data_IF_299622553426
#
_entry.id   IF_299622553426
#
_cell.length_a   1.000
_cell.length_b   1.000
_cell.length_c   1.000
_cell.angle_alpha   90.00
_cell.angle_beta   90.00
_cell.angle_gamma   90.00
#
_symmetry.space_group_name_H-M   'P 1'
#
loop_
_entity.id
_entity.type
_entity.pdbx_description
1 polymer ?
#
# COMPACT_ATOMS: atom_id res chain seq x y z
N UNK A 1 5.61 -17.21 -2.72
CA UNK A 1 5.86 -16.06 -2.47
C UNK A 1 7.63 -15.57 -1.63
N UNK A 2 8.04 -14.70 -2.34
CA UNK A 2 9.20 -14.49 -1.47
C UNK A 2 9.22 -12.60 -1.71
N UNK A 3 9.16 -12.61 -1.20
CA UNK A 3 9.24 -10.21 -1.30
C UNK A 3 10.29 -10.07 -0.85
N UNK A 4 11.42 -9.75 -1.51
CA UNK A 4 12.64 -9.41 -1.24
C UNK A 4 13.34 -8.97 0.27
N UNK A 5 12.19 -8.01 1.12
CA UNK A 5 12.25 -7.43 2.24
C UNK A 5 11.23 -7.94 3.52
N UNK A 6 10.60 -8.97 3.53
CA UNK A 6 10.00 -9.62 4.41
C UNK A 6 10.04 -9.66 5.97
N UNK A 7 11.46 -9.41 6.12
CA UNK A 7 12.12 -8.78 7.54
C UNK A 7 11.26 -7.49 7.72
N UNK A 8 10.96 -6.79 6.69
CA UNK A 8 10.71 -5.13 7.04
C UNK A 8 9.07 -4.87 6.45
N UNK A 9 8.52 -5.65 6.38
CA UNK A 9 6.96 -5.86 5.84
C UNK A 9 5.85 -6.21 7.29
N UNK A 10 5.46 -4.88 7.80
CA UNK A 10 4.35 -4.94 8.70
C UNK A 10 3.62 -4.00 8.07
N UNK A 11 2.32 -5.88 7.86
CA UNK A 11 0.96 -5.70 7.18
C UNK A 11 0.11 -5.12 8.41
N UNK A 12 -0.47 -3.72 8.16
CA UNK A 12 -1.56 -2.46 8.96
C UNK A 12 -2.90 -3.50 8.78
N UNK A 13 -2.98 -3.34 7.62
CA UNK A 13 -4.75 -3.77 7.33
C UNK A 13 -5.14 -4.92 6.17
N UNK A 14 -5.86 -5.83 6.38
CA UNK A 14 -6.47 -6.51 5.10
C UNK A 14 -8.23 -6.06 4.79
N UNK A 15 -8.64 -5.37 3.81
CA UNK A 15 -9.71 -4.18 4.13
C UNK A 15 -10.65 -4.70 2.84
N UNK A 16 -11.64 -5.03 3.14
CA UNK A 16 -12.59 -5.52 1.46
C UNK A 16 -12.64 -3.49 0.80
N UNK A 17 -12.74 -4.64 -0.53
CA UNK A 17 -12.59 -2.75 -1.94
C UNK A 17 -14.23 -2.87 -1.57
N UNK A 18 -14.34 -0.95 -1.63
CA UNK A 18 -15.19 -0.44 -1.69
C UNK A 18 -15.48 -0.45 -3.58
N UNK A 19 -16.83 -0.04 -3.16
CA UNK A 19 -17.61 -0.07 -4.82
C UNK A 19 -16.46 1.17 -5.90
N UNK A 20 -16.57 2.16 -5.07
CA UNK A 20 -15.80 3.76 -6.30
C UNK A 20 -13.97 2.85 -6.26
N UNK A 21 -13.48 2.48 -5.36
CA UNK A 21 -12.28 1.97 -5.66
C UNK A 21 -12.38 0.66 -6.42
N UNK A 22 -13.40 -0.22 -6.06
CA UNK A 22 -13.27 -1.03 -7.21
C UNK A 22 -13.74 -0.42 -8.98
N UNK A 23 -14.60 0.26 -9.02
CA UNK A 23 -14.24 0.77 -10.10
C UNK A 23 -13.05 1.34 -10.75
N UNK A 24 -12.15 1.74 -10.11
CA UNK A 24 -11.04 2.55 -10.86
C UNK A 24 -10.15 0.95 -11.32
N UNK A 25 -10.37 -0.10 -10.65
CA UNK A 25 -9.30 -1.12 -10.54
C UNK A 25 -9.99 -1.82 -11.92
N UNK A 26 -11.01 -1.86 -12.04
CA UNK A 26 -11.60 -2.32 -13.40
C UNK A 26 -11.31 -1.63 -14.27
N UNK A 27 -11.21 -0.25 -14.65
CA UNK A 27 -10.53 0.62 -15.72
C UNK A 27 -9.02 0.20 -16.00
N UNK A 28 -8.31 -0.45 -14.68
CA UNK A 28 -6.50 -0.64 -14.78
C UNK A 28 -6.49 -1.84 -15.39
N UNK A 29 -8.07 -2.89 -15.58
CA UNK A 29 -8.08 -4.30 -15.80
C UNK A 29 -7.41 -5.34 -14.78
N UNK A 30 -7.47 -4.64 -13.46
CA UNK A 30 -7.18 -5.57 -12.17
C UNK A 30 -8.54 -5.97 -11.77
N UNK A 31 -9.44 -6.41 -12.21
CA UNK A 31 -11.00 -6.64 -10.98
C UNK A 31 -11.21 -7.76 -10.65
N UNK A 32 -10.78 -8.65 -10.41
CA UNK A 32 -10.57 -10.15 -9.45
C UNK A 32 -10.01 -9.55 -7.84
N UNK A 33 -9.82 -8.73 -7.74
CA UNK A 33 -9.00 -8.08 -6.52
C UNK A 33 -10.14 -8.07 -5.39
N UNK A 34 -10.09 -8.13 -4.25
CA UNK A 34 -11.48 -7.94 -3.19
C UNK A 34 -11.32 -7.30 -2.29
N UNK A 35 -10.04 -7.18 -1.79
CA UNK A 35 -9.34 -6.62 -0.68
C UNK A 35 -8.13 -5.53 -0.97
N UNK A 36 -7.73 -4.34 0.26
CA UNK A 36 -6.78 -3.91 0.00
C UNK A 36 -5.78 -4.36 1.18
N UNK A 37 -4.87 -4.47 0.31
CA UNK A 37 -3.39 -5.03 1.90
C UNK A 37 -3.06 -3.55 1.68
N UNK A 38 -2.73 -3.12 3.42
CA UNK A 38 -2.15 -1.68 3.42
C UNK A 38 -1.16 -2.67 4.40
N UNK A 39 0.06 -2.22 3.91
CA UNK A 39 1.65 -2.39 5.10
C UNK A 39 2.34 -1.07 4.91
N UNK A 40 3.21 -1.01 6.04
CA UNK A 40 4.14 -0.47 6.09
C UNK A 40 5.64 -1.06 5.80
N UNK A 41 6.53 -0.72 4.52
CA UNK A 41 7.55 -1.37 4.32
C UNK A 41 9.12 -0.70 4.67
N UNK A 42 10.07 -1.65 5.26
CA UNK A 42 10.93 -0.39 5.17
C UNK A 42 11.72 -0.74 3.89
N UNK A 43 12.64 -0.09 3.57
CA UNK A 43 13.55 0.19 2.56
C UNK A 43 15.18 0.46 2.94
N UNK A 44 15.88 -0.45 2.81
CA UNK A 44 17.07 -0.06 2.99
C UNK A 44 18.18 0.53 1.86
N UNK A 45 18.36 2.17 2.03
CA UNK A 45 19.19 2.91 0.57
C UNK A 45 20.19 2.06 0.47
N UNK A 46 20.78 2.33 -0.14
CA UNK A 46 22.13 1.54 -1.39
C UNK A 46 23.67 2.70 -0.32
N UNK A 47 23.11 3.42 1.18
CA UNK A 47 24.52 3.98 1.65
C UNK A 47 25.43 3.19 2.28
N UNK A 48 26.37 3.45 2.95
CA UNK A 48 27.13 2.51 3.96
C UNK A 48 26.23 2.87 5.43
N UNK A 49 25.89 3.66 6.01
CA UNK A 49 25.50 3.50 7.11
C UNK A 49 23.56 2.69 7.01
N UNK A 50 23.42 2.20 7.80
CA UNK A 50 21.76 1.43 8.04
C UNK A 50 21.18 2.59 8.60
N UNK A 51 20.38 3.02 7.59
CA UNK A 51 19.15 3.97 7.64
C UNK A 51 18.73 3.19 6.53
N UNK A 52 17.30 2.78 7.50
CA UNK A 52 15.63 2.57 7.00
C UNK A 52 15.15 3.66 6.76
N UNK A 53 14.37 3.61 5.31
CA UNK A 53 13.47 4.58 5.21
C UNK A 53 12.21 3.32 5.24
N UNK A 54 11.22 3.73 5.69
CA UNK A 54 9.93 3.91 5.92
C UNK A 54 8.85 3.99 4.74
N UNK A 55 7.82 3.37 4.15
CA UNK A 55 7.13 3.82 3.32
C UNK A 55 5.74 3.08 3.29
N UNK A 56 4.35 3.59 3.23
CA UNK A 56 3.72 2.77 2.68
C UNK A 56 2.82 2.32 1.64
N UNK A 57 2.57 1.14 1.33
CA UNK A 57 2.51 0.51 0.32
C UNK A 57 1.05 -0.06 0.22
N UNK A 58 0.03 0.05 -0.63
CA UNK A 58 -1.36 -0.49 -0.76
C UNK A 58 -1.23 -1.20 -2.20
N UNK A 59 -1.63 -2.81 -1.96
CA UNK A 59 -1.58 -3.47 -2.75
C UNK A 59 -3.23 -4.24 -2.99
N UNK A 60 -3.46 -4.29 -4.33
CA UNK A 60 -4.95 -5.19 -4.55
C UNK A 60 -4.45 -6.58 -4.27
N UNK A 61 -6.00 -7.35 -3.40
CA UNK A 61 -5.30 -8.63 -2.55
C UNK A 61 -6.87 -9.14 -2.76
N UNK A 62 -6.78 -10.71 -2.60
CA UNK A 62 -7.62 -11.38 -1.97
C UNK A 62 -8.27 -11.40 -0.52
N UNK A 63 -8.53 -12.05 -0.28
CA UNK A 63 -9.20 -12.38 0.71
C UNK A 63 -8.80 -13.08 2.10
N UNK A 64 -7.77 -13.82 1.45
CA UNK A 64 -6.74 -14.78 1.81
C UNK A 64 -5.48 -14.11 2.23
N UNK A 65 -5.26 -12.42 1.27
CA UNK A 65 -3.83 -11.85 1.81
C UNK A 65 -3.51 -12.01 0.54
N UNK A 66 -3.84 -12.87 -0.78
CA UNK A 66 -2.67 -12.82 -2.10
C UNK A 66 -2.54 -11.98 -2.73
N UNK A 67 -1.04 -11.43 -2.85
CA UNK A 67 -1.27 -10.39 -3.61
C UNK A 67 0.33 -10.14 -4.34
N UNK A 68 -0.03 -9.21 -5.49
CA UNK A 68 1.22 -9.21 -6.12
C UNK A 68 2.27 -7.70 -6.08
N UNK A 69 3.20 -8.41 -4.93
CA UNK A 69 4.37 -6.93 -4.86
C UNK A 69 5.07 -6.70 -6.05
N UNK A 70 4.96 -6.88 -7.07
CA UNK A 70 5.56 -5.99 -7.71
C UNK A 70 4.39 -4.47 -8.59
N UNK A 71 3.35 -5.24 -8.06
CA UNK A 71 2.21 -3.75 -8.54
C UNK A 71 1.27 -3.33 -7.37
N UNK A 72 2.25 -2.81 -6.57
CA UNK A 72 1.63 -1.89 -5.89
C UNK A 72 0.24 -0.67 -6.35
N UNK A 73 -0.70 -0.69 -5.99
CA UNK A 73 -1.84 0.45 -6.23
C UNK A 73 -0.89 1.73 -6.09
N UNK A 74 -0.24 2.07 -4.66
CA UNK A 74 0.08 2.89 -3.92
C UNK A 74 1.51 2.89 -3.38
N UNK A 75 1.77 3.66 -3.38
CA UNK A 75 3.32 3.55 -2.52
C UNK A 75 3.86 4.96 -2.34
N UNK A 76 3.99 5.62 -0.53
CA UNK A 76 4.05 6.55 -0.33
C UNK A 76 5.27 6.94 -0.55
N UNK A 77 5.57 8.58 -0.42
CA UNK A 77 6.87 8.85 -0.34
C UNK A 77 7.50 7.89 0.95
N UNK A 78 8.97 8.19 0.81
CA UNK A 78 9.69 7.37 1.99
C UNK A 78 9.86 8.88 3.04
N UNK A 79 9.84 7.68 4.12
CA UNK A 79 10.03 8.73 5.58
C UNK A 79 11.07 8.21 6.14
N UNK A 80 11.50 8.83 6.88
CA UNK A 80 12.69 8.45 7.67
C UNK A 80 12.28 7.88 9.02
N UNK A 81 10.78 8.12 9.74
CA UNK A 81 10.51 7.37 10.46
C UNK A 81 9.79 6.70 10.66
N UNK A 82 9.64 5.31 11.55
CA UNK A 82 8.76 4.54 11.46
C UNK A 82 7.20 5.21 12.11
N UNK A 83 6.84 6.01 12.88
CA UNK A 83 5.84 6.49 13.49
C UNK A 83 5.25 7.18 12.16
N UNK A 84 5.85 7.91 11.59
CA UNK A 84 4.69 8.90 10.53
C UNK A 84 4.59 8.05 9.29
N UNK A 85 5.05 6.75 9.33
CA UNK A 85 4.44 5.48 8.07
C UNK A 85 3.40 4.93 8.98
N UNK A 86 3.23 5.04 10.19
CA UNK A 86 2.56 3.98 10.74
C UNK A 86 0.82 4.93 10.84
N UNK A 87 1.45 6.47 11.20
CA UNK A 87 0.23 7.00 11.10
C UNK A 87 -0.41 7.53 9.79
N UNK A 88 0.36 7.53 8.96
CA UNK A 88 0.23 7.53 7.52
C UNK A 88 -0.92 6.01 7.17
N UNK A 89 -0.13 5.11 7.52
CA UNK A 89 -0.99 3.69 6.79
C UNK A 89 -1.83 3.80 7.80
N UNK A 90 -2.71 4.29 9.12
CA UNK A 90 -3.46 4.54 10.04
C UNK A 90 -4.46 5.32 9.22
N UNK A 91 -4.05 6.54 8.80
CA UNK A 91 -4.97 7.07 7.83
C UNK A 91 -5.92 6.39 6.79
N UNK A 92 -4.67 5.95 6.22
CA UNK A 92 -5.17 4.77 4.57
C UNK A 92 -6.22 4.35 5.06
N UNK A 93 -5.91 3.21 6.16
CA UNK A 93 -6.90 2.27 6.57
C UNK A 93 -8.13 3.12 6.56
N UNK A 94 -8.61 4.32 7.51
CA UNK A 94 -9.59 4.96 7.41
C UNK A 94 -10.39 5.57 6.26
N UNK A 95 -9.69 6.20 5.51
CA UNK A 95 -10.18 6.10 3.74
C UNK A 95 -10.39 5.24 3.42
N UNK A 96 -9.84 3.70 3.64
CA UNK A 96 -10.24 2.91 2.16
C UNK A 96 -11.69 1.99 3.59
N UNK A 97 -11.75 2.48 4.48
CA UNK A 97 -13.01 1.66 5.16
C UNK A 97 -14.01 2.50 5.08
N UNK A 98 -13.95 4.10 3.96
CA UNK A 98 -14.99 4.99 3.36
C UNK A 98 -14.94 4.67 1.97
N UNK A 99 -14.20 4.07 1.36
CA UNK A 99 -13.89 4.07 -0.40
C UNK A 99 -13.64 5.18 -0.88
N UNK A 100 -12.47 5.72 -0.48
CA UNK A 100 -11.94 6.75 -1.04
C UNK A 100 -10.34 6.57 -1.50
N UNK A 101 -10.29 5.37 -1.73
CA UNK A 101 -8.30 5.13 -1.63
C UNK A 101 -8.35 5.77 -3.24
N UNK A 102 -9.36 5.69 -4.18
CA UNK A 102 -9.32 5.80 -5.50
C UNK A 102 -8.78 7.45 -5.94
N UNK A 103 -8.97 8.29 -4.66
CA UNK A 103 -8.66 9.52 -5.05
C UNK A 103 -6.58 9.63 -5.14
N UNK A 104 -6.21 8.77 -4.03
CA UNK A 104 -4.74 8.17 -4.14
C UNK A 104 -3.86 7.92 -5.36
N UNK A 105 -4.44 7.48 -6.35
CA UNK A 105 -3.94 7.24 -7.62
C UNK A 105 -3.95 8.60 -8.54
N UNK A 106 -5.16 9.90 -7.59
CA UNK A 106 -5.68 10.76 -9.25
C UNK A 106 -4.28 11.89 -8.64
N UNK A 107 -4.19 11.88 -7.50
CA UNK A 107 -2.86 12.64 -6.85
C UNK A 107 -1.65 12.60 -7.23
N UNK A 108 -1.16 11.02 -7.75
CA UNK A 108 0.25 10.95 -8.24
C UNK A 108 0.61 11.35 -9.70
N UNK A 109 -0.52 11.28 -10.69
CA UNK A 109 -0.80 11.49 -12.02
C UNK A 109 -0.68 12.87 -12.27
N UNK A 110 -0.41 13.80 -11.22
CA UNK A 110 -0.77 15.37 -11.17
C UNK A 110 0.44 15.91 -10.88
N UNK A 111 1.59 15.65 -10.32
CA UNK A 111 2.88 15.73 -9.89
C UNK A 111 4.20 15.21 -10.86
#
# INVERSE_FOLDING_TARGET
MKTPNYHDFYQKALIPIGLNDQLVLEEMNDSNWTHWLIAVEGEQLPQAKIYYNWKVSIYPADCEGDFNWKKPYYCSPRMECMADANNLASSIVKSSKLDQLFSLNLQEKIS
#
